data_IF_383186741180
#
_entry.id   IF_383186741180
#
_cell.length_a   1.000
_cell.length_b   1.000
_cell.length_c   1.000
_cell.angle_alpha   90.00
_cell.angle_beta   90.00
_cell.angle_gamma   90.00
#
_symmetry.space_group_name_H-M   'P 1'
#
loop_
_entity.id
_entity.type
_entity.pdbx_description
1 polymer ?
#
# COMPACT_ATOMS: atom_id res chain seq x y z
N UNK A 1 33.55 51.01 -45.29
CA UNK A 1 33.64 49.07 -45.96
C UNK A 1 33.26 48.92 -44.06
N UNK A 2 31.76 49.11 -43.69
CA UNK A 2 31.83 49.04 -42.01
C UNK A 2 31.88 47.68 -41.74
N UNK A 3 32.42 46.97 -41.12
CA UNK A 3 32.59 45.65 -40.19
C UNK A 3 31.60 45.75 -39.45
N UNK A 4 30.68 45.15 -39.41
CA UNK A 4 29.11 44.80 -37.77
C UNK A 4 30.44 44.32 -36.73
N UNK A 5 30.24 44.69 -35.63
CA UNK A 5 30.86 44.56 -34.93
C UNK A 5 29.57 43.74 -33.56
N UNK A 6 30.04 42.16 -33.81
CA UNK A 6 29.09 41.48 -33.02
C UNK A 6 30.16 41.08 -31.74
N UNK A 7 28.92 41.39 -30.63
CA UNK A 7 29.67 41.55 -29.29
C UNK A 7 29.50 40.23 -28.57
N UNK A 8 30.47 39.37 -28.49
CA UNK A 8 30.32 38.10 -27.93
C UNK A 8 29.26 37.95 -26.34
N UNK A 9 28.74 38.96 -25.56
CA UNK A 9 27.82 38.73 -24.92
C UNK A 9 26.85 38.67 -25.19
N UNK A 10 25.95 39.05 -26.17
CA UNK A 10 24.83 38.49 -27.57
C UNK A 10 24.76 36.97 -27.57
N UNK A 11 25.92 36.50 -27.74
CA UNK A 11 25.62 34.87 -27.52
C UNK A 11 25.44 33.83 -26.33
N UNK A 12 26.49 34.67 -25.13
CA UNK A 12 26.28 34.22 -24.15
C UNK A 12 24.65 34.13 -23.79
N UNK A 13 23.84 35.27 -24.05
CA UNK A 13 22.47 35.46 -23.39
C UNK A 13 21.71 34.55 -23.96
N UNK A 14 21.67 34.19 -25.35
CA UNK A 14 20.40 33.36 -25.65
C UNK A 14 20.91 31.66 -25.13
N UNK A 15 21.78 31.48 -24.64
CA UNK A 15 21.87 30.32 -24.24
C UNK A 15 21.84 29.41 -22.82
N UNK A 16 21.51 30.90 -21.86
CA UNK A 16 20.72 30.77 -20.65
C UNK A 16 19.26 30.96 -20.48
N UNK A 17 18.80 30.51 -21.32
CA UNK A 17 17.31 29.96 -21.20
C UNK A 17 17.58 29.32 -19.72
N UNK A 18 17.63 29.37 -18.38
CA UNK A 18 17.05 28.50 -17.97
C UNK A 18 15.81 27.37 -18.10
N UNK A 19 16.44 26.24 -18.89
CA UNK A 19 15.12 25.32 -18.85
C UNK A 19 13.92 24.93 -17.88
N UNK A 20 13.22 25.41 -18.67
CA UNK A 20 11.81 24.90 -17.44
C UNK A 20 11.49 23.54 -17.49
N UNK A 21 12.68 23.01 -16.91
CA UNK A 21 12.56 21.58 -16.49
C UNK A 21 11.39 21.47 -15.43
N UNK A 22 10.23 21.19 -15.92
CA UNK A 22 9.05 20.47 -15.18
C UNK A 22 9.29 20.08 -14.19
N UNK A 23 8.74 20.24 -12.87
CA UNK A 23 9.49 19.74 -11.56
C UNK A 23 9.28 18.18 -11.71
N UNK A 24 9.75 17.34 -11.68
CA UNK A 24 9.91 16.05 -11.78
C UNK A 24 8.44 15.53 -10.95
N UNK A 25 7.69 14.50 -11.58
CA UNK A 25 6.64 14.40 -11.01
C UNK A 25 6.70 13.26 -9.70
N UNK A 26 6.15 13.74 -8.70
CA UNK A 26 6.13 13.07 -7.52
C UNK A 26 5.90 11.43 -7.51
N UNK A 27 5.00 11.54 -8.70
CA UNK A 27 4.15 9.66 -8.94
C UNK A 27 4.75 9.57 -10.17
N UNK A 28 5.34 8.79 -10.76
CA UNK A 28 5.83 7.70 -11.52
C UNK A 28 5.01 7.28 -12.23
N UNK A 29 3.93 6.26 -11.66
CA UNK A 29 3.25 5.56 -12.22
C UNK A 29 2.26 5.11 -11.07
N UNK A 30 1.07 5.15 -12.03
CA UNK A 30 -0.59 4.25 -10.91
C UNK A 30 -0.95 2.81 -12.00
N UNK A 31 -1.04 1.80 -10.98
CA UNK A 31 -1.72 0.73 -11.37
C UNK A 31 -2.80 0.60 -10.77
N UNK A 32 -3.72 0.33 -11.33
CA UNK A 32 -5.40 -0.34 -10.88
C UNK A 32 -5.85 -1.20 -11.41
N UNK A 33 -6.74 -2.27 -10.13
CA UNK A 33 -6.86 -3.39 -10.73
C UNK A 33 -8.04 -3.63 -9.92
N UNK A 34 -8.33 -5.06 -10.62
CA UNK A 34 -8.80 -6.05 -8.87
C UNK A 34 -8.62 -7.34 -9.09
N UNK A 35 -8.93 -7.81 -8.01
CA UNK A 35 -8.25 -9.00 -8.00
C UNK A 35 -9.88 -10.34 -7.50
N UNK A 36 -9.62 -10.96 -8.01
CA UNK A 36 -11.18 -12.32 -7.58
C UNK A 36 -10.32 -13.51 -7.17
N UNK A 37 -10.02 -14.16 -6.15
CA UNK A 37 -9.73 -15.10 -5.47
C UNK A 37 -11.08 -16.48 -5.91
N UNK A 38 -10.87 -17.17 -6.77
CA UNK A 38 -11.46 -18.03 -6.64
C UNK A 38 -12.37 -19.02 -5.88
N UNK A 39 -13.36 -19.53 -5.55
CA UNK A 39 -14.27 -20.08 -4.36
C UNK A 39 -13.69 -21.23 -3.92
N UNK A 40 -13.03 -21.74 -3.97
CA UNK A 40 -12.19 -22.62 -4.35
C UNK A 40 -10.56 -22.60 -3.87
N UNK A 41 -10.09 -21.43 -3.63
CA UNK A 41 -8.71 -20.74 -3.85
C UNK A 41 -8.48 -20.24 -2.50
N UNK A 42 -7.11 -20.33 -2.18
CA UNK A 42 -6.97 -19.43 -0.99
C UNK A 42 -6.25 -17.77 -1.55
N UNK A 43 -5.86 -17.98 -2.67
CA UNK A 43 -5.15 -16.74 -3.28
C UNK A 43 -5.42 -16.53 -4.48
N UNK A 44 -5.12 -15.22 -5.59
CA UNK A 44 -4.69 -15.15 -6.60
C UNK A 44 -3.94 -13.86 -6.70
N UNK A 45 -3.17 -13.73 -7.69
CA UNK A 45 -2.58 -13.21 -8.52
C UNK A 45 -3.17 -11.97 -9.68
N UNK A 46 -2.86 -10.64 -9.28
CA UNK A 46 -2.85 -9.98 -11.01
C UNK A 46 -1.68 -9.42 -11.21
N UNK A 47 -1.43 -9.54 -12.82
CA UNK A 47 0.14 -8.92 -13.29
C UNK A 47 -0.36 -7.53 -13.81
N UNK A 48 0.89 -6.51 -13.11
CA UNK A 48 0.58 -5.37 -12.96
C UNK A 48 2.11 -5.07 -14.09
N UNK A 49 2.56 -3.51 -14.65
CA UNK A 49 3.17 -3.44 -15.01
C UNK A 49 4.32 -3.27 -14.29
N UNK A 50 5.68 -3.74 -14.37
CA UNK A 50 6.93 -3.47 -13.42
C UNK A 50 6.60 -1.97 -12.78
N UNK A 51 6.86 -1.83 -11.40
CA UNK A 51 7.04 -0.59 -10.32
C UNK A 51 8.65 -1.00 -9.64
N UNK A 52 8.99 -0.19 -8.81
CA UNK A 52 9.81 -0.15 -8.24
C UNK A 52 9.48 -0.25 -6.73
N UNK A 53 9.56 -1.76 -5.93
CA UNK A 53 9.23 -1.77 -4.68
C UNK A 53 9.51 -0.87 -3.58
N UNK A 54 11.01 -0.55 -3.53
CA UNK A 54 11.29 0.32 -2.72
C UNK A 54 10.61 1.72 -2.58
N UNK A 55 9.99 1.80 -3.42
CA UNK A 55 9.02 3.23 -3.95
C UNK A 55 7.85 3.08 -4.52
N UNK A 56 7.40 2.14 -4.00
CA UNK A 56 5.98 1.42 -3.91
C UNK A 56 4.74 1.78 -3.30
N UNK A 57 3.98 2.21 -2.82
CA UNK A 57 2.71 2.18 -1.98
C UNK A 57 1.50 0.73 -2.59
N UNK A 58 1.49 -0.13 -1.76
CA UNK A 58 -0.01 -0.74 -2.27
C UNK A 58 -1.19 -0.24 -1.48
N UNK A 59 -2.24 -0.07 -2.19
CA UNK A 59 -3.58 0.87 -1.24
C UNK A 59 -4.77 -0.86 -1.26
N UNK A 60 -5.41 -1.24 -0.45
CA UNK A 60 -6.45 -2.24 -0.63
C UNK A 60 -7.73 -1.15 -0.74
N UNK A 61 -8.04 -1.23 -2.13
CA UNK A 61 -9.50 -0.46 -1.81
C UNK A 61 -10.75 -0.96 -1.64
N UNK A 62 -10.78 -1.70 -0.58
CA UNK A 62 -11.63 -3.06 0.52
C UNK A 62 -12.27 -3.99 -1.02
N UNK A 63 -13.15 -4.83 -0.14
CA UNK A 63 -14.05 -5.62 -1.45
C UNK A 63 -14.78 -5.25 -1.89
N UNK A 64 -15.61 -5.97 -3.31
CA UNK A 64 -16.22 -5.54 -3.69
C UNK A 64 -17.72 -6.15 -4.11
N UNK A 65 -17.24 -7.24 -3.75
CA UNK A 65 -18.40 -8.64 -3.76
C UNK A 65 -19.88 -7.58 -2.87
N UNK A 66 -21.33 -8.46 -3.22
CA UNK A 66 -22.08 -8.79 -2.53
C UNK A 66 -21.98 -8.87 -1.09
N UNK A 67 -22.99 -8.20 0.16
CA UNK A 67 -22.70 -8.62 0.93
C UNK A 67 -23.23 -10.10 1.45
N UNK A 68 -22.30 -10.85 1.75
CA UNK A 68 -22.17 -12.27 2.39
C UNK A 68 -22.99 -11.84 3.91
N UNK A 69 -23.88 -13.15 4.09
CA UNK A 69 -24.24 -14.11 5.46
C UNK A 69 -22.98 -13.49 6.55
N UNK A 70 -21.94 -13.97 6.57
CA UNK A 70 -21.04 -13.70 7.66
C UNK A 70 -19.90 -12.67 7.03
N UNK A 71 -19.01 -11.96 8.36
CA UNK A 71 -17.77 -11.29 7.78
C UNK A 71 -16.92 -12.08 8.01
N UNK A 72 -16.59 -13.44 7.72
CA UNK A 72 -15.23 -14.24 7.25
C UNK A 72 -14.85 -14.20 5.78
N UNK A 73 -16.36 -13.10 4.78
CA UNK A 73 -15.92 -13.63 3.56
C UNK A 73 -15.30 -11.81 3.25
N UNK A 74 -14.92 -11.26 3.87
CA UNK A 74 -14.34 -9.55 3.97
C UNK A 74 -13.13 -9.83 4.23
N UNK A 75 -12.73 -10.75 4.48
CA UNK A 75 -10.98 -10.86 5.27
C UNK A 75 -9.86 -11.16 3.87
N UNK A 76 -9.89 -10.31 3.24
CA UNK A 76 -8.76 -10.43 1.85
C UNK A 76 -7.55 -9.20 2.45
N UNK A 77 -6.03 -9.80 2.09
CA UNK A 77 -5.28 -9.12 2.64
C UNK A 77 -4.73 -8.86 0.44
N UNK A 78 -4.18 -7.85 0.54
CA UNK A 78 -2.88 -7.32 -0.51
C UNK A 78 -1.59 -7.70 -0.07
N UNK A 79 -0.69 -8.25 -1.18
CA UNK A 79 0.82 -8.29 -1.28
C UNK A 79 1.03 -7.27 -2.65
N UNK A 80 2.76 -6.67 -2.66
CA UNK A 80 3.12 -6.57 -4.01
C UNK A 80 4.33 -7.50 -3.50
N UNK A 81 3.96 -8.99 -3.71
CA UNK A 81 4.98 -9.74 -3.93
C UNK A 81 6.31 -9.72 -4.88
N UNK A 82 6.28 -8.86 -6.24
CA UNK A 82 7.24 -8.46 -6.89
C UNK A 82 7.03 -7.64 -7.58
N UNK A 83 7.94 -6.66 -8.25
CA UNK A 83 7.68 -5.48 -9.19
C UNK A 83 6.33 -5.43 -10.53
N UNK A 84 5.83 -7.13 -10.89
CA UNK A 84 4.81 -7.18 -11.63
C UNK A 84 3.78 -7.56 -11.02
N UNK A 85 3.69 -8.25 -9.81
CA UNK A 85 2.66 -9.20 -9.63
C UNK A 85 1.82 -8.42 -7.83
N UNK A 86 0.80 -8.13 -7.99
CA UNK A 86 0.01 -8.32 -6.42
C UNK A 86 -0.83 -9.56 -6.81
N UNK A 87 -0.77 -9.87 -5.18
CA UNK A 87 -1.55 -10.86 -4.82
C UNK A 87 -2.62 -10.39 -3.89
N UNK A 88 -3.61 -11.38 -3.99
CA UNK A 88 -4.71 -11.20 -2.80
C UNK A 88 -4.77 -12.51 -2.24
N UNK A 89 -4.87 -12.90 -1.36
CA UNK A 89 -5.29 -14.01 -0.28
C UNK A 89 -6.44 -13.53 0.81
N UNK A 90 -6.71 -14.75 1.11
CA UNK A 90 -8.22 -14.93 1.78
C UNK A 90 -8.06 -15.86 2.99
N UNK A 91 -8.14 -16.31 4.11
CA UNK A 91 -8.03 -17.30 5.23
C UNK A 91 -9.19 -18.14 5.03
N UNK A 92 -10.34 -18.52 4.73
CA UNK A 92 -11.35 -19.11 4.69
C UNK A 92 -11.89 -19.42 2.90
N UNK A 93 -11.83 -20.84 2.48
CA UNK A 93 -12.43 -21.00 1.30
C UNK A 93 -13.63 -22.05 1.44
N UNK A 94 -14.63 -21.70 1.03
CA UNK A 94 -15.90 -22.55 1.01
C UNK A 94 -16.50 -23.11 -0.02
N UNK A 95 -15.88 -23.16 -0.85
CA UNK A 95 -15.96 -23.85 -1.87
C UNK A 95 -17.49 -22.76 -2.89
N UNK A 96 -17.86 -22.50 -2.41
CA UNK A 96 -19.35 -21.52 -3.35
C UNK A 96 -19.18 -20.03 -3.45
N UNK A 97 -17.93 -19.45 -2.39
CA UNK A 97 -17.70 -17.72 -2.29
C UNK A 97 -16.80 -17.18 -3.86
N UNK A 98 -16.16 -17.03 -4.11
CA UNK A 98 -15.20 -15.66 -4.82
C UNK A 98 -15.35 -14.47 -4.10
N UNK A 99 -14.05 -14.13 -3.58
CA UNK A 99 -13.60 -12.74 -3.51
C UNK A 99 -13.09 -11.51 -4.46
N UNK A 100 -13.77 -10.90 -4.65
CA UNK A 100 -13.06 -9.42 -5.32
C UNK A 100 -12.56 -8.57 -4.32
N UNK A 101 -11.35 -7.58 -4.59
CA UNK A 101 -10.87 -6.98 -4.08
C UNK A 101 -10.04 -6.01 -4.96
N UNK A 102 -10.47 -4.56 -4.93
CA UNK A 102 -9.53 -3.48 -5.62
C UNK A 102 -8.34 -3.04 -5.06
N UNK A 103 -7.51 -3.09 -5.67
CA UNK A 103 -5.94 -2.62 -5.51
C UNK A 103 -5.55 -1.20 -6.23
N UNK A 104 -4.94 -0.44 -5.83
CA UNK A 104 -3.48 0.57 -6.54
C UNK A 104 -2.64 0.70 -5.94
N UNK A 105 -1.70 0.12 -7.12
CA UNK A 105 -0.26 0.37 -6.50
C UNK A 105 0.52 1.90 -7.21
N UNK A 106 0.60 2.76 -6.25
CA UNK A 106 1.48 3.94 -6.38
C UNK A 106 3.10 3.87 -6.47
N UNK A 107 3.42 4.48 -7.78
CA UNK A 107 4.62 3.91 -7.61
C UNK A 107 5.09 5.52 -7.51
N UNK A 108 5.84 5.82 -6.42
CA UNK A 108 6.27 7.18 -6.65
C UNK A 108 7.73 7.45 -7.03
N UNK A 109 8.58 8.64 -7.25
CA UNK A 109 10.06 8.73 -7.60
C UNK A 109 10.67 8.45 -6.50
N UNK A 110 11.94 7.60 -7.16
CA UNK A 110 13.02 7.50 -5.92
C UNK A 110 13.69 8.40 -5.29
N UNK A 111 13.51 9.78 -5.96
CA UNK A 111 13.86 10.77 -5.55
C UNK A 111 13.25 11.41 -3.80
N UNK A 112 11.98 11.15 -4.29
CA UNK A 112 10.77 11.61 -3.28
C UNK A 112 10.99 11.04 -2.05
N UNK A 113 11.17 9.35 -2.16
CA UNK A 113 10.69 8.39 -0.70
C UNK A 113 12.35 7.94 -0.25
N UNK A 114 12.03 7.83 1.35
CA UNK A 114 13.11 7.51 1.84
C UNK A 114 13.00 5.78 2.24
N UNK A 115 11.65 5.42 2.44
CA UNK A 115 11.44 3.97 3.07
C UNK A 115 10.17 3.58 3.17
N UNK A 116 10.43 2.24 2.24
CA UNK A 116 8.36 1.92 2.20
C UNK A 116 9.09 0.91 2.99
N UNK A 117 8.07 0.25 4.47
CA UNK A 117 7.98 -0.86 4.88
C UNK A 117 6.53 -1.57 4.91
N UNK A 118 6.69 -3.23 4.83
CA UNK A 118 5.35 -3.71 5.07
C UNK A 118 5.39 -4.60 6.13
N UNK A 119 4.34 -4.97 7.02
CA UNK A 119 4.55 -6.11 8.02
C UNK A 119 2.87 -6.59 8.29
N UNK A 120 3.13 -7.52 9.02
CA UNK A 120 1.84 -7.68 9.79
C UNK A 120 2.15 -8.10 11.14
N UNK A 121 1.17 -7.93 11.68
CA UNK A 121 0.73 -7.94 13.20
C UNK A 121 -0.51 -8.88 13.83
N UNK A 122 -0.32 -9.96 14.44
CA UNK A 122 -1.28 -10.85 14.71
C UNK A 122 -1.54 -10.45 16.20
N UNK A 123 -3.16 -10.00 15.93
CA UNK A 123 -3.86 -9.63 17.40
C UNK A 123 -4.36 -10.77 17.99
N UNK A 124 -3.55 -11.54 19.09
CA UNK A 124 -3.83 -13.04 19.44
C UNK A 124 -4.91 -12.95 20.39
N UNK A 125 -5.76 -13.75 20.29
CA UNK A 125 -6.80 -14.11 21.06
C UNK A 125 -6.70 -13.61 22.48
N UNK A 126 -7.29 -13.06 22.92
CA UNK A 126 -7.67 -12.25 24.61
C UNK A 126 -7.23 -10.68 24.38
N UNK A 127 -6.72 -10.73 23.26
CA UNK A 127 -6.17 -9.13 22.79
C UNK A 127 -6.78 -8.17 22.19
N UNK A 128 -6.60 -7.08 22.36
CA UNK A 128 -7.32 -5.95 21.70
C UNK A 128 -6.25 -4.72 21.31
N UNK A 129 -5.21 -4.92 21.30
CA UNK A 129 -3.93 -4.30 21.02
C UNK A 129 -2.43 -5.00 20.96
N UNK A 130 -2.08 -4.99 19.37
CA UNK A 130 -0.52 -5.42 19.45
C UNK A 130 0.19 -4.49 18.99
N UNK A 131 1.45 -5.14 18.92
CA UNK A 131 2.58 -3.84 18.02
C UNK A 131 3.49 -4.58 17.01
N UNK A 132 4.10 -4.26 16.01
CA UNK A 132 5.18 -4.65 15.06
C UNK A 132 6.26 -3.47 15.53
N UNK A 133 7.10 -4.14 15.33
CA UNK A 133 8.32 -3.11 14.98
C UNK A 133 8.71 -2.95 13.98
N UNK A 134 9.29 -1.27 13.71
CA UNK A 134 9.80 -1.22 12.32
C UNK A 134 10.89 -0.45 11.99
N UNK A 135 11.91 -0.19 11.33
CA UNK A 135 12.88 0.54 11.14
C UNK A 135 12.32 2.23 11.52
N UNK A 136 12.82 3.11 11.85
CA UNK A 136 13.00 4.19 12.10
C UNK A 136 12.39 5.21 10.96
N UNK A 137 11.28 5.93 11.21
CA UNK A 137 11.22 6.94 10.25
C UNK A 137 10.38 8.03 10.70
N UNK A 138 10.45 9.18 10.30
CA UNK A 138 10.40 10.69 10.35
C UNK A 138 8.50 10.54 10.48
N UNK A 139 7.64 11.10 11.69
CA UNK A 139 6.55 11.09 12.04
C UNK A 139 5.81 12.04 10.68
N UNK A 140 6.57 13.22 10.65
CA UNK A 140 6.33 14.11 10.25
C UNK A 140 6.11 14.18 8.23
N UNK A 141 7.12 12.74 7.98
CA UNK A 141 6.87 12.49 6.61
C UNK A 141 6.44 11.00 6.18
N UNK A 142 5.55 10.43 7.48
CA UNK A 142 5.35 9.53 6.96
C UNK A 142 3.82 8.99 7.44
N UNK A 143 3.68 8.23 6.50
CA UNK A 143 1.92 7.33 6.58
C UNK A 143 1.80 6.24 6.65
N UNK A 144 1.11 5.81 7.32
CA UNK A 144 0.20 4.30 6.90
C UNK A 144 -0.96 3.58 5.89
N UNK A 145 -0.62 2.52 5.71
CA UNK A 145 -1.40 2.28 4.94
C UNK A 145 -2.14 1.05 5.58
N UNK A 146 -3.60 0.88 5.90
CA UNK A 146 -3.76 -0.64 5.92
C UNK A 146 -3.82 -1.86 4.79
N UNK A 147 -3.11 -2.74 4.70
CA UNK A 147 -3.52 -4.09 3.43
C UNK A 147 -4.66 -5.09 3.44
N UNK A 148 -5.32 -4.72 4.58
CA UNK A 148 -6.44 -5.83 4.57
C UNK A 148 -6.26 -6.22 6.19
N UNK A 149 -7.09 -7.50 6.21
CA UNK A 149 -7.05 -8.56 7.34
C UNK A 149 -7.05 -10.33 6.63
N UNK A 150 -6.29 -10.75 7.25
CA UNK A 150 -6.50 -12.46 7.52
C UNK A 150 -6.96 -12.87 8.49
N UNK A 151 -7.05 -14.29 8.52
CA UNK A 151 -7.58 -14.57 9.57
C UNK A 151 -8.67 -14.16 10.72
N UNK A 152 -10.08 -14.79 10.48
CA UNK A 152 -11.06 -14.68 11.30
C UNK A 152 -11.98 -15.76 11.27
N UNK A 153 -12.16 -16.21 12.51
CA UNK A 153 -13.64 -17.30 12.44
C UNK A 153 -14.80 -17.04 13.21
N UNK A 154 -15.22 -15.55 13.68
CA UNK A 154 -16.47 -15.14 13.95
C UNK A 154 -17.34 -15.12 13.24
N UNK A 155 -18.29 -15.85 12.70
CA UNK A 155 -19.79 -15.29 11.58
C UNK A 155 -20.16 -13.55 11.95
N UNK A 156 -20.41 -12.91 13.08
CA UNK A 156 -20.89 -11.74 13.08
C UNK A 156 -20.65 -10.30 13.58
N UNK A 157 -19.79 -10.69 14.59
CA UNK A 157 -19.15 -9.53 15.57
C UNK A 157 -18.33 -8.71 14.75
N UNK A 158 -18.82 -7.39 14.27
CA UNK A 158 -17.50 -6.58 13.55
C UNK A 158 -16.56 -6.04 14.90
N UNK A 159 -16.95 -6.30 16.32
CA UNK A 159 -15.93 -5.72 17.43
C UNK A 159 -14.53 -6.83 16.95
N UNK A 160 -14.92 -7.58 16.73
CA UNK A 160 -13.96 -8.86 16.48
C UNK A 160 -13.20 -8.81 14.85
N UNK A 161 -13.62 -8.24 13.81
CA UNK A 161 -12.99 -8.15 12.59
C UNK A 161 -12.71 -6.77 12.11
N UNK A 162 -12.99 -5.98 12.55
CA UNK A 162 -12.73 -4.49 12.31
C UNK A 162 -11.28 -3.89 12.97
N UNK A 163 -10.06 -3.88 12.13
CA UNK A 163 -8.58 -3.72 13.05
C UNK A 163 -8.24 -1.87 12.70
N UNK A 164 -7.95 -1.32 13.39
CA UNK A 164 -7.20 -0.33 12.97
C UNK A 164 -5.30 -0.49 12.91
N UNK A 165 -4.80 0.11 12.23
CA UNK A 165 -3.52 0.38 12.17
C UNK A 165 -2.92 1.97 12.37
N UNK A 166 -2.02 1.89 12.99
CA UNK A 166 -1.35 3.46 13.58
C UNK A 166 -0.25 3.15 13.33
N UNK A 167 0.54 4.33 13.35
CA UNK A 167 2.20 4.44 13.37
C UNK A 167 1.94 5.15 15.06
N UNK A 168 2.55 4.69 15.66
CA UNK A 168 2.45 5.10 17.32
C UNK A 168 3.84 5.99 17.51
N UNK A 169 5.28 5.75 16.89
CA UNK A 169 6.16 6.33 17.48
C UNK A 169 7.10 5.96 15.73
N UNK A 170 8.13 6.54 15.86
CA UNK A 170 8.78 6.23 14.83
C UNK A 170 9.16 4.86 14.33
N UNK A 171 9.11 3.87 15.25
CA UNK A 171 9.47 2.46 14.99
C UNK A 171 8.31 1.82 15.64
N UNK A 172 7.48 2.01 16.03
CA UNK A 172 6.10 1.08 16.53
C UNK A 172 5.00 1.33 15.19
N UNK A 173 4.59 0.19 14.70
CA UNK A 173 3.04 -0.21 14.57
C UNK A 173 2.29 -0.76 15.22
N UNK A 174 1.43 -0.08 15.78
CA UNK A 174 0.14 -0.88 16.80
C UNK A 174 -0.96 -1.02 15.70
N UNK A 175 -1.38 -2.51 15.65
CA UNK A 175 -3.01 -2.77 15.46
C UNK A 175 -3.59 -2.79 16.74
N UNK A 176 -5.26 -2.19 16.49
CA UNK A 176 -6.05 -2.46 17.27
C UNK A 176 -7.62 -2.51 17.34
N UNK A 177 -8.46 -3.81 17.88
CA UNK A 177 -9.68 -3.86 17.54
C UNK A 177 -10.84 -4.26 19.03
N UNK A 178 -12.08 -3.96 18.52
CA UNK A 178 -13.39 -3.93 19.55
C UNK A 178 -13.24 -5.03 20.90
N UNK A 179 -13.11 -6.51 19.95
CA UNK A 179 -13.50 -8.13 20.56
C UNK A 179 -11.83 -8.22 20.93
N UNK A 180 -12.21 -9.19 20.96
CA UNK A 180 -10.88 -10.09 21.67
C UNK A 180 -10.82 -12.02 21.13
N UNK A 181 -11.39 -12.12 20.26
CA UNK A 181 -12.47 -13.48 20.34
C UNK A 181 -11.56 -14.77 19.64
N UNK A 182 -10.35 -14.21 19.02
CA UNK A 182 -10.19 -15.05 17.88
C UNK A 182 -8.76 -14.46 17.58
N UNK A 183 -7.01 -14.91 16.79
CA UNK A 183 -6.32 -14.23 16.59
C UNK A 183 -6.72 -13.66 14.85
N UNK A 184 -6.37 -12.34 14.73
CA UNK A 184 -6.74 -11.68 13.74
C UNK A 184 -5.34 -11.08 13.12
N UNK A 185 -4.67 -11.27 11.93
CA UNK A 185 -3.89 -11.00 11.05
C UNK A 185 -3.93 -9.69 10.61
N UNK A 186 -3.32 -8.73 10.82
CA UNK A 186 -3.76 -7.31 10.36
C UNK A 186 -2.69 -6.83 9.36
N UNK A 187 -2.31 -6.69 8.62
CA UNK A 187 -1.61 -6.01 7.50
C UNK A 187 -1.37 -4.75 6.98
N UNK A 188 -0.34 -3.86 6.90
CA UNK A 188 0.16 -3.00 7.05
C UNK A 188 1.46 -2.11 6.28
N UNK A 189 1.22 -0.87 5.47
CA UNK A 189 2.76 -0.38 5.23
C UNK A 189 2.71 0.49 5.66
N UNK A 190 3.96 1.08 5.73
CA UNK A 190 4.70 2.43 6.23
C UNK A 190 5.20 2.99 5.15
N UNK A 191 4.89 4.35 4.49
CA UNK A 191 5.94 4.70 3.55
C UNK A 191 6.50 6.47 4.22
N UNK A 192 7.75 6.29 3.68
CA UNK A 192 8.31 7.77 4.02
C UNK A 192 8.83 8.23 2.87
N UNK A 193 8.33 10.19 3.15
CA UNK A 193 8.86 10.92 1.85
C UNK A 193 10.37 11.27 2.35
N UNK A 194 11.06 12.18 1.61
CA UNK A 194 12.48 12.59 2.11
C UNK A 194 12.11 13.80 2.46
#
# INVERSE_FOLDING_TARGET
MFKPFFHPLRQALLNYVPSNVAPASMISSVQRGQITIPADQLSADATIPSVNLSSSLLLHLFYIDPLYATLRYLNTHLELINPTTVRASRYFQDGTHSHTVGFSVVEFNPFFINSVQSGQIDLISGFSSETATITAVDLDKSFISHLGLCRGVDSFNTSNYFAAVELLNSTTVRATRGGTSFTLEVFYSVIEAK
#
